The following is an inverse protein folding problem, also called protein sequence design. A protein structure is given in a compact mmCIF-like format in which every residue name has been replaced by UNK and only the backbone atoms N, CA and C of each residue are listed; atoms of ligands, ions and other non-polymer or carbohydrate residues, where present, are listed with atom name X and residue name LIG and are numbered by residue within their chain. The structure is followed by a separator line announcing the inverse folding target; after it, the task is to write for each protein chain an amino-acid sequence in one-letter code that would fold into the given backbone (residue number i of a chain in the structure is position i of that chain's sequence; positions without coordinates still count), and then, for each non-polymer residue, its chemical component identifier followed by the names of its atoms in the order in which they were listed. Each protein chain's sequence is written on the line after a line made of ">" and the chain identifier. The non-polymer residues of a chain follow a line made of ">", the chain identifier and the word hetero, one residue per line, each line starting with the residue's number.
data_IF_890011404504
#
_entry.id   IF_890011404504
#
_cell.length_a   1.000
_cell.length_b   1.000
_cell.length_c   1.000
_cell.angle_alpha   90.00
_cell.angle_beta   90.00
_cell.angle_gamma   90.00
#
_symmetry.space_group_name_H-M   'P 1'
#
loop_
_entity.id
_entity.type
_entity.pdbx_description
1 polymer ?
#
# COMPACT_ATOMS: atom_id res chain seq x y z
N UNK A 1 -18.22 14.30 -8.23
CA UNK A 1 -16.78 14.52 -7.68
C UNK A 1 -16.56 14.71 -6.16
N UNK A 2 -17.17 13.53 -5.57
CA UNK A 2 -16.86 13.39 -4.09
C UNK A 2 -16.31 12.26 -3.24
N UNK A 3 -16.28 11.17 -4.00
CA UNK A 3 -15.88 10.03 -3.31
C UNK A 3 -14.36 9.54 -3.56
N UNK A 4 -13.57 10.23 -4.64
CA UNK A 4 -12.33 10.04 -4.64
C UNK A 4 -11.64 10.82 -3.75
N UNK A 5 -11.63 12.14 -3.49
CA UNK A 5 -11.27 12.98 -2.51
C UNK A 5 -11.15 12.55 -1.44
N UNK A 6 -12.03 11.61 -1.03
CA UNK A 6 -12.43 11.04 0.44
C UNK A 6 -11.37 9.97 0.73
N UNK A 7 -11.67 9.13 -0.58
CA UNK A 7 -10.67 7.69 -0.28
C UNK A 7 -8.65 8.48 -1.12
N UNK A 8 -8.49 9.68 -0.91
CA UNK A 8 -7.21 9.98 -1.41
C UNK A 8 -6.19 10.36 -0.15
N UNK A 9 -7.72 11.16 1.03
CA UNK A 9 -6.96 11.81 2.04
C UNK A 9 -6.77 10.81 3.35
N UNK A 10 -7.09 9.63 3.65
CA UNK A 10 -7.49 8.77 4.62
C UNK A 10 -6.99 7.25 4.05
N UNK A 11 -6.41 7.18 3.06
CA UNK A 11 -5.51 5.92 2.89
C UNK A 11 -4.47 5.97 2.15
N UNK A 12 -3.53 5.65 2.45
CA UNK A 12 -1.93 5.52 2.16
C UNK A 12 -1.52 4.44 1.46
N UNK A 13 -2.05 3.35 1.64
CA UNK A 13 -1.69 1.63 1.21
C UNK A 13 -2.97 0.91 1.65
N UNK A 14 -3.14 -0.16 0.19
CA UNK A 14 -3.98 -1.04 0.46
C UNK A 14 -3.11 -2.28 0.51
N UNK A 15 -3.67 -3.51 1.27
CA UNK A 15 -3.23 -4.49 1.07
C UNK A 15 -3.89 -5.75 0.21
N UNK A 16 -3.32 -6.80 -0.38
CA UNK A 16 -4.23 -7.63 -1.44
C UNK A 16 -3.99 -8.84 -0.12
N UNK A 17 -4.61 -9.46 -0.26
CA UNK A 17 -4.77 -10.76 1.02
C UNK A 17 -5.47 -11.84 0.18
N UNK A 18 -4.73 -12.50 0.05
CA UNK A 18 -5.28 -14.32 -0.89
C UNK A 18 -5.45 -15.40 0.30
N UNK A 19 -6.44 -16.14 0.12
CA UNK A 19 -6.47 -17.45 1.04
C UNK A 19 -5.53 -18.44 0.44
N UNK A 20 -4.36 -19.76 1.25
CA UNK A 20 -3.75 -20.16 0.85
C UNK A 20 -4.41 -21.61 0.89
N UNK A 21 -3.88 -22.97 0.43
CA UNK A 21 -4.60 -24.24 -0.02
C UNK A 21 -4.95 -24.59 1.99
N UNK A 22 -4.37 -24.00 2.69
CA UNK A 22 -4.72 -24.37 4.27
C UNK A 22 -5.91 -23.59 4.93
N UNK A 23 -6.42 -22.40 4.04
CA UNK A 23 -7.20 -21.30 4.46
C UNK A 23 -6.66 -20.28 5.58
N UNK A 24 -5.91 -20.02 5.12
CA UNK A 24 -5.05 -19.03 6.12
C UNK A 24 -5.27 -17.71 5.12
N UNK A 25 -5.08 -16.84 5.35
CA UNK A 25 -4.80 -15.37 4.86
C UNK A 25 -3.59 -14.83 4.67
N UNK A 26 -3.09 -14.63 3.32
CA UNK A 26 -1.71 -14.06 3.40
C UNK A 26 -1.57 -12.91 2.47
N UNK A 27 -0.82 -12.07 2.70
CA UNK A 27 -0.42 -11.06 1.96
C UNK A 27 -0.03 -11.32 1.26
N UNK A 28 -0.86 -11.27 -0.42
CA UNK A 28 0.28 -11.52 -1.49
C UNK A 28 0.79 -10.27 -2.28
N UNK A 29 0.16 -8.59 -2.23
CA UNK A 29 0.56 -7.35 -2.55
C UNK A 29 0.02 -6.37 -1.49
N UNK A 30 1.18 -5.41 -1.33
CA UNK A 30 1.08 -3.99 -0.94
C UNK A 30 0.66 -3.13 -1.98
N UNK A 31 0.07 -2.02 -1.96
CA UNK A 31 -0.02 -1.13 -2.98
C UNK A 31 -0.01 -0.07 -2.31
N UNK A 32 0.64 1.03 -3.17
CA UNK A 32 0.80 2.34 -2.52
C UNK A 32 -0.20 3.85 -3.01
N UNK A 33 -0.60 4.01 -2.59
CA UNK A 33 -1.51 5.33 -3.17
C UNK A 33 -1.15 6.87 -3.41
N UNK A 34 -0.82 7.25 -4.90
CA UNK A 34 -0.39 8.41 -5.06
C UNK A 34 -0.84 9.16 -5.99
N UNK A 35 -0.84 10.53 -5.62
CA UNK A 35 -1.80 11.21 -6.33
C UNK A 35 -1.06 11.65 -7.39
N UNK A 36 -1.70 11.60 -8.77
CA UNK A 36 -1.15 11.59 -10.20
C UNK A 36 -1.65 13.54 -10.29
N UNK A 37 -0.32 13.99 -11.03
CA UNK A 37 -0.74 15.75 -11.66
C UNK A 37 -2.02 16.27 -11.90
N UNK A 38 -2.99 14.95 -12.45
CA UNK A 38 -4.29 14.98 -12.68
C UNK A 38 -5.18 15.32 -11.15
N UNK A 39 -4.68 15.38 -10.34
CA UNK A 39 -5.34 15.41 -9.16
C UNK A 39 -6.17 13.97 -8.93
N UNK A 40 -5.78 12.89 -9.95
CA UNK A 40 -6.87 11.23 -9.58
C UNK A 40 -5.83 10.60 -8.67
N UNK A 41 -6.01 9.44 -8.09
CA UNK A 41 -5.56 8.98 -7.22
C UNK A 41 -5.07 7.70 -8.12
N UNK A 42 -4.08 6.97 -8.08
CA UNK A 42 -3.71 5.67 -8.81
C UNK A 42 -2.69 4.97 -7.73
N UNK A 43 -3.42 3.50 -7.53
CA UNK A 43 -2.41 2.50 -6.77
C UNK A 43 -1.83 1.91 -7.60
N UNK A 44 -0.27 2.32 -6.87
CA UNK A 44 0.89 1.41 -7.54
C UNK A 44 1.49 0.43 -6.65
N UNK A 45 2.16 -0.70 -7.14
CA UNK A 45 2.63 -2.07 -6.33
C UNK A 45 3.89 -1.92 -5.59
N UNK A 46 3.83 -1.65 -4.44
CA UNK A 46 5.14 -1.12 -3.73
C UNK A 46 5.78 -2.55 -3.15
N UNK A 47 5.03 -3.72 -2.75
CA UNK A 47 5.48 -5.37 -2.57
C UNK A 47 4.63 -5.92 -3.17
N UNK A 48 5.33 -6.77 -3.76
CA UNK A 48 4.48 -8.48 -4.30
C UNK A 48 5.09 -9.84 -3.66
N UNK A 49 4.27 -10.22 -3.28
CA UNK A 49 4.77 -12.12 -2.87
C UNK A 49 5.50 -12.77 -3.69
N UNK A 50 6.83 -12.85 -3.94
CA UNK A 50 7.53 -13.96 -5.00
C UNK A 50 7.50 -15.40 -4.37
N UNK A 51 8.80 -15.94 -5.11
CA UNK A 51 8.64 -17.24 -4.56
C UNK A 51 9.04 -17.72 -3.11
N UNK A 52 9.98 -16.90 -2.69
CA UNK A 52 10.61 -17.30 -1.57
C UNK A 52 10.19 -15.53 -0.19
N UNK A 53 9.77 -14.96 -0.94
CA UNK A 53 10.04 -13.52 -0.02
C UNK A 53 9.35 -12.57 -0.53
N UNK A 54 8.70 -11.32 0.04
CA UNK A 54 8.28 -9.86 -0.69
C UNK A 54 9.15 -9.67 -1.37
N UNK A 55 9.48 -8.81 -2.58
CA UNK A 55 9.83 -8.62 -3.70
C UNK A 55 9.35 -6.95 -3.66
N UNK A 56 10.22 -6.07 -3.46
CA UNK A 56 10.33 -4.48 -3.65
C UNK A 56 9.58 -4.21 -5.18
N UNK A 57 8.58 -3.35 -5.73
CA UNK A 57 8.40 -2.61 -6.76
C UNK A 57 8.47 -1.19 -6.46
N UNK A 58 7.89 -0.59 -7.70
CA UNK A 58 7.97 1.02 -7.70
C UNK A 58 7.91 1.77 -6.73
N UNK A 59 6.95 1.13 -6.11
CA UNK A 59 5.84 1.86 -5.00
C UNK A 59 6.85 2.14 -3.97
N UNK A 60 7.79 1.10 -3.62
CA UNK A 60 8.56 0.59 -2.23
C UNK A 60 9.15 1.92 -1.62
N UNK A 61 9.77 2.38 -2.43
CA UNK A 61 10.31 3.97 -1.51
C UNK A 61 9.17 4.56 -0.88
N UNK A 62 8.14 4.92 -1.70
CA UNK A 62 6.78 5.17 -1.04
C UNK A 62 6.54 4.98 0.19
N UNK A 63 6.74 3.58 0.06
CA UNK A 63 5.88 2.40 1.39
C UNK A 63 6.90 2.97 2.69
N UNK A 64 8.03 3.07 2.20
CA UNK A 64 9.40 3.39 2.86
C UNK A 64 8.89 4.66 3.65
N UNK A 65 8.68 5.47 3.35
CA UNK A 65 8.57 6.32 3.79
C UNK A 65 7.36 6.73 4.57
N UNK A 66 6.47 6.05 4.38
CA UNK A 66 4.98 6.07 5.11
C UNK A 66 5.11 5.68 6.32
N UNK A 67 5.88 4.39 6.42
CA UNK A 67 6.17 3.59 7.52
C UNK A 67 7.31 4.49 8.65
N UNK A 68 7.94 4.89 7.38
CA UNK A 68 9.05 5.46 8.60
C UNK A 68 8.38 6.97 9.84
N UNK A 69 7.47 7.41 9.08
CA UNK A 69 6.57 8.57 9.00
C UNK A 69 5.39 8.38 10.33
N UNK A 70 5.47 6.80 10.22
CA UNK A 70 4.13 5.83 11.16
C UNK A 70 4.83 5.70 12.22
N UNK A 71 6.08 5.62 12.82
CA UNK A 71 7.16 5.53 14.00
C UNK A 71 7.43 6.41 14.74
N UNK A 72 7.13 7.48 14.16
CA UNK A 72 8.06 8.74 15.01
C UNK A 72 6.12 9.34 15.32
N UNK A 73 5.38 8.82 15.05
CA UNK A 73 3.77 9.60 15.46
C UNK A 73 3.53 8.69 16.87
N UNK A 74 4.23 7.97 17.59
CA UNK A 74 3.55 6.74 18.17
C UNK A 74 3.68 7.32 19.66
N UNK A 75 3.59 8.45 19.93
CA UNK A 75 3.34 9.22 21.34
C UNK A 75 1.83 10.12 21.09
N UNK A 76 0.81 9.35 21.73
CA UNK A 76 -0.70 10.36 21.68
C UNK A 76 -0.71 9.25 23.34
#
# INVERSE_FOLDING_TARGET
>A
FGLHSQLAAALSVVLHLVRDRTGRRRIAEVHVLERDPSGLVRTGPALRWGPDAFVPEQGWERLRELLRNTGDGGGL
#
